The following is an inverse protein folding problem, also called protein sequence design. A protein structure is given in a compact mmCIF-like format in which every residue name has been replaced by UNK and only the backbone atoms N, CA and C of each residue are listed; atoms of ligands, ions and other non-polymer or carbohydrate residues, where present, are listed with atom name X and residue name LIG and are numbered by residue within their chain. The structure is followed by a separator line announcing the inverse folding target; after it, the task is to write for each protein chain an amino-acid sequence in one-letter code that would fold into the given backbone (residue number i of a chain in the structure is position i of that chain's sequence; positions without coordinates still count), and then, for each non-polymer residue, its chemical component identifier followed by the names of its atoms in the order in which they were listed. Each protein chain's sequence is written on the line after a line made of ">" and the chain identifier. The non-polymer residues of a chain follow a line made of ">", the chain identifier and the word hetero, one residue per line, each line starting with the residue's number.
data_IF_832405485758
#
_entry.id   IF_832405485758
#
_cell.length_a   1.000
_cell.length_b   1.000
_cell.length_c   1.000
_cell.angle_alpha   90.00
_cell.angle_beta   90.00
_cell.angle_gamma   90.00
#
_symmetry.space_group_name_H-M   'P 1'
#
loop_
_entity.id
_entity.type
_entity.pdbx_description
1 polymer ?
#
# COMPACT_ATOMS: atom_id res chain seq x y z
N UNK A 1 71.89 19.54 -5.72
CA UNK A 1 71.04 19.20 -7.08
C UNK A 1 69.23 18.66 -6.95
N UNK A 2 68.49 18.98 -7.73
CA UNK A 2 67.20 18.49 -7.78
C UNK A 2 66.12 17.51 -7.20
N UNK A 3 65.41 18.02 -6.66
CA UNK A 3 63.91 18.17 -6.89
C UNK A 3 63.60 16.84 -6.41
N UNK A 4 61.92 16.63 -6.50
CA UNK A 4 61.24 15.75 -5.58
C UNK A 4 60.36 14.84 -6.36
N UNK A 5 59.69 14.01 -6.04
CA UNK A 5 58.04 13.42 -6.24
C UNK A 5 57.67 12.67 -5.24
N UNK A 6 56.57 13.38 -4.25
CA UNK A 6 55.23 13.44 -4.17
C UNK A 6 54.23 12.10 -5.54
N UNK A 7 53.60 11.78 -4.48
CA UNK A 7 52.50 10.81 -4.78
C UNK A 7 51.59 11.49 -3.94
N UNK A 8 50.17 10.60 -4.31
CA UNK A 8 49.10 11.85 -4.21
C UNK A 8 47.83 11.44 -3.13
N UNK A 9 46.77 12.12 -2.65
CA UNK A 9 45.36 12.17 -1.73
C UNK A 9 44.46 11.10 -2.27
N UNK A 10 43.66 10.83 -1.70
CA UNK A 10 42.41 10.36 -1.64
C UNK A 10 41.50 9.53 -2.80
N UNK A 11 40.92 8.33 -2.29
CA UNK A 11 40.34 7.55 -3.03
C UNK A 11 38.77 7.72 -1.69
N UNK A 12 38.24 8.54 -1.95
CA UNK A 12 36.01 8.62 -1.31
C UNK A 12 35.98 7.19 -2.03
N UNK A 13 35.65 6.15 -1.18
CA UNK A 13 34.61 5.13 -1.77
C UNK A 13 33.19 5.80 -1.77
N UNK A 14 32.88 6.27 -2.76
CA UNK A 14 31.52 6.56 -3.57
C UNK A 14 30.51 5.44 -3.35
N UNK A 15 29.30 5.35 -2.46
CA UNK A 15 28.68 4.32 -2.43
C UNK A 15 27.90 4.96 -4.25
N UNK A 16 28.11 3.55 -4.92
CA UNK A 16 27.23 3.88 -6.19
C UNK A 16 25.04 3.35 -5.75
N UNK A 17 24.79 4.49 -5.31
CA UNK A 17 22.89 4.04 -5.16
C UNK A 17 23.06 3.40 -6.83
N UNK A 18 23.13 1.84 -6.85
CA UNK A 18 22.13 1.51 -8.07
C UNK A 18 20.91 1.58 -8.22
N UNK A 19 20.63 3.18 -8.80
CA UNK A 19 19.54 3.14 -9.42
C UNK A 19 18.92 2.09 -10.32
N UNK A 20 18.20 0.90 -10.09
CA UNK A 20 17.60 0.11 -11.05
C UNK A 20 16.46 1.04 -12.14
N UNK A 21 17.08 1.58 -13.31
CA UNK A 21 16.39 2.46 -14.06
C UNK A 21 14.96 0.85 -14.20
N UNK A 22 13.98 1.54 -13.92
CA UNK A 22 12.61 0.55 -14.37
C UNK A 22 12.39 1.29 -15.20
N UNK A 23 12.54 0.33 -16.57
CA UNK A 23 12.14 0.94 -17.74
C UNK A 23 10.76 1.20 -17.57
N UNK A 24 10.17 2.34 -18.04
CA UNK A 24 8.65 2.83 -18.43
C UNK A 24 7.93 1.59 -19.09
N UNK A 25 7.55 0.47 -18.33
CA UNK A 25 6.22 -0.06 -18.86
C UNK A 25 5.67 1.04 -19.53
N UNK A 26 5.27 0.50 -20.88
CA UNK A 26 4.08 1.08 -21.26
C UNK A 26 3.04 1.15 -20.74
N UNK A 27 2.79 1.98 -20.38
CA UNK A 27 1.15 1.99 -18.98
C UNK A 27 0.61 2.75 -20.29
N UNK A 28 -0.58 1.67 -20.51
CA UNK A 28 -1.82 1.71 -21.11
C UNK A 28 -3.04 1.68 -20.16
N UNK A 29 -3.09 2.06 -19.29
CA UNK A 29 -4.51 1.50 -18.37
C UNK A 29 -4.84 2.96 -18.92
N UNK A 30 -6.50 2.74 -19.49
CA UNK A 30 -6.80 3.82 -19.85
C UNK A 30 -8.07 3.15 -19.27
N UNK A 31 -8.87 4.29 -18.25
CA UNK A 31 -10.18 3.71 -17.77
C UNK A 31 -11.10 3.15 -18.81
N UNK A 32 -11.34 2.32 -18.99
CA UNK A 32 -11.88 1.41 -19.85
C UNK A 32 -13.34 1.42 -20.31
N UNK A 33 -13.97 2.25 -19.24
CA UNK A 33 -15.11 2.72 -18.61
C UNK A 33 -15.89 4.08 -19.19
N UNK A 34 -14.84 5.06 -19.19
CA UNK A 34 -14.85 6.22 -20.21
C UNK A 34 -14.94 7.06 -19.45
N UNK A 35 -15.19 8.88 -20.12
CA UNK A 35 -15.36 10.00 -18.85
C UNK A 35 -16.68 9.75 -18.03
N UNK A 36 -16.32 10.15 -16.68
CA UNK A 36 -16.93 11.06 -16.06
C UNK A 36 -17.14 10.61 -14.39
N UNK A 37 -16.37 10.03 -13.59
CA UNK A 37 -16.75 9.61 -12.73
C UNK A 37 -16.96 10.06 -11.22
N UNK A 38 -17.38 11.40 -11.45
CA UNK A 38 -18.25 12.05 -10.50
C UNK A 38 -19.91 11.66 -10.53
N UNK A 39 -20.12 10.80 -11.98
CA UNK A 39 -21.31 11.04 -11.88
C UNK A 39 -21.59 9.23 -12.69
N UNK A 40 -20.69 8.86 -12.36
CA UNK A 40 -20.96 6.82 -12.85
C UNK A 40 -21.49 6.12 -11.74
N UNK A 41 -21.73 5.06 -12.15
CA UNK A 41 -22.03 3.94 -11.24
C UNK A 41 -20.62 3.29 -11.02
N UNK A 42 -19.87 2.97 -9.95
CA UNK A 42 -18.79 2.31 -10.44
C UNK A 42 -18.41 1.02 -9.17
N UNK A 43 -17.83 0.21 -9.12
CA UNK A 43 -17.60 -0.94 -8.79
C UNK A 43 -16.03 -1.22 -9.08
N UNK A 44 -15.65 -1.29 -7.92
CA UNK A 44 -14.02 -1.22 -7.50
C UNK A 44 -13.49 -2.20 -6.72
N UNK A 45 -12.82 -2.95 -6.81
CA UNK A 45 -12.12 -3.65 -5.37
C UNK A 45 -10.50 -3.72 -5.16
N UNK A 46 -10.11 -4.13 -4.39
CA UNK A 46 -8.66 -4.30 -4.29
C UNK A 46 -7.76 -5.10 -4.87
N UNK A 47 -6.66 -5.14 -4.75
CA UNK A 47 -5.39 -5.67 -6.01
C UNK A 47 -4.74 -6.12 -5.61
N UNK A 48 -4.18 -6.65 -4.16
CA UNK A 48 -3.33 -7.17 -3.51
C UNK A 48 -3.79 -8.40 -3.98
N UNK A 49 -2.47 -9.78 -4.18
CA UNK A 49 -2.26 -10.95 -4.84
C UNK A 49 -3.26 -12.23 -3.53
N UNK A 50 -4.32 -12.10 -3.60
CA UNK A 50 -5.07 -13.52 -2.98
C UNK A 50 -4.88 -14.76 -3.55
N UNK A 51 -4.72 -15.59 -3.38
CA UNK A 51 -5.06 -17.19 -3.68
C UNK A 51 -3.75 -17.43 -4.21
N UNK A 52 -2.81 -16.54 -4.98
CA UNK A 52 -1.73 -16.59 -5.25
C UNK A 52 -0.13 -16.29 -4.34
N UNK A 53 0.80 -16.54 -5.48
CA UNK A 53 2.04 -16.03 -4.27
C UNK A 53 2.07 -14.52 -4.03
N UNK A 54 2.07 -14.25 -2.87
CA UNK A 54 2.37 -13.07 -2.29
C UNK A 54 3.81 -12.85 -2.51
N UNK A 55 4.96 -13.15 -1.76
CA UNK A 55 6.06 -13.09 -2.27
C UNK A 55 7.10 -14.35 -3.01
N UNK A 56 8.41 -14.15 -3.15
CA UNK A 56 9.45 -15.23 -3.58
C UNK A 56 9.15 -16.33 -2.50
N UNK A 57 8.64 -17.22 -2.75
CA UNK A 57 8.75 -18.41 -1.99
C UNK A 57 7.26 -19.25 -1.88
N UNK A 58 6.73 -19.80 -0.80
CA UNK A 58 5.71 -20.38 -0.62
C UNK A 58 4.31 -19.96 0.26
N UNK A 59 4.66 -18.24 0.25
CA UNK A 59 3.58 -17.46 0.89
C UNK A 59 2.45 -16.97 -0.12
N UNK A 60 1.19 -17.63 0.07
CA UNK A 60 0.38 -17.52 -0.73
C UNK A 60 -0.19 -15.82 0.03
N UNK A 61 -0.83 -15.85 -0.67
CA UNK A 61 -1.93 -14.05 0.00
C UNK A 61 -3.42 -14.67 0.53
N UNK A 62 -3.76 -13.94 1.69
CA UNK A 62 -4.78 -14.55 2.07
C UNK A 62 -5.78 -12.93 2.27
N UNK A 63 -5.39 -11.99 1.35
CA UNK A 63 -5.76 -10.21 1.45
C UNK A 63 -6.99 -10.95 0.50
N UNK A 64 -8.24 -9.58 1.11
CA UNK A 64 -9.21 -9.70 0.53
C UNK A 64 -9.25 -8.71 -1.17
N UNK A 65 -9.68 -9.07 -1.72
CA UNK A 65 -9.40 -9.01 -2.96
C UNK A 65 -10.84 -9.70 -4.28
N UNK A 66 -10.26 -10.88 -4.17
CA UNK A 66 -10.95 -11.97 -4.73
C UNK A 66 -12.58 -12.19 -4.27
N UNK A 67 -13.80 -11.93 -5.23
CA UNK A 67 -15.11 -12.16 -4.37
C UNK A 67 -15.37 -13.56 -4.08
N UNK A 68 -14.75 -14.57 -4.72
CA UNK A 68 -14.62 -15.94 -4.03
C UNK A 68 -13.31 -15.98 -2.97
N UNK A 69 -14.41 -16.72 -2.01
CA UNK A 69 -13.35 -16.44 -0.39
C UNK A 69 -12.10 -17.15 -0.51
N UNK A 70 -11.00 -16.98 -0.32
CA UNK A 70 -9.68 -17.58 -0.15
C UNK A 70 -9.60 -18.28 1.11
N UNK A 71 -8.15 -18.49 1.72
CA UNK A 71 -7.40 -19.09 2.71
C UNK A 71 -8.13 -18.34 4.30
N UNK A 72 -7.85 -19.12 4.93
CA UNK A 72 -7.77 -18.74 6.13
C UNK A 72 -6.72 -17.96 6.62
N UNK A 73 -6.82 -16.82 6.75
CA UNK A 73 -5.23 -15.55 7.86
C UNK A 73 -4.80 -16.14 9.16
N UNK A 74 -3.98 -15.89 9.16
CA UNK A 74 -3.80 -16.17 10.92
C UNK A 74 -3.55 -14.99 11.32
N UNK A 75 -3.24 -15.00 12.75
CA UNK A 75 -3.73 -13.70 13.51
C UNK A 75 -2.44 -13.94 14.67
N UNK A 76 -1.52 -13.36 14.73
CA UNK A 76 -0.30 -13.46 16.00
C UNK A 76 0.01 -12.10 16.70
N UNK A 77 0.28 -12.23 17.65
CA UNK A 77 0.69 -11.28 18.72
C UNK A 77 1.88 -11.54 19.93
N UNK A 78 2.44 -10.29 19.97
CA UNK A 78 3.08 -10.61 21.48
C UNK A 78 2.39 -9.93 23.25
N UNK A 79 2.81 -10.76 23.96
CA UNK A 79 2.72 -10.04 24.98
C UNK A 79 2.56 -8.33 24.87
N UNK A 80 1.56 -7.85 25.47
CA UNK A 80 1.51 -6.45 25.39
C UNK A 80 0.79 -5.54 24.38
N UNK A 81 0.71 -6.68 23.08
CA UNK A 81 0.58 -5.80 21.82
C UNK A 81 -0.99 -6.97 21.74
N UNK A 82 -2.31 -6.35 22.81
CA UNK A 82 -3.35 -7.25 21.99
C UNK A 82 -3.72 -7.43 20.50
N UNK A 83 -4.51 -7.79 19.64
CA UNK A 83 -5.03 -7.66 18.58
C UNK A 83 -6.21 -6.73 18.31
N UNK A 84 -5.92 -5.68 17.42
CA UNK A 84 -7.02 -5.00 17.13
C UNK A 84 -8.31 -4.74 16.37
N UNK A 85 -8.22 -5.97 15.53
CA UNK A 85 -9.39 -6.97 14.61
C UNK A 85 -9.90 -8.17 15.28
N UNK A 86 -11.36 -8.68 14.78
CA UNK A 86 -11.21 -10.22 15.63
C UNK A 86 -10.67 -11.57 14.65
N UNK A 87 -10.46 -12.52 15.69
CA UNK A 87 -9.80 -13.66 14.68
C UNK A 87 -9.91 -13.85 12.81
N UNK A 88 -9.16 -14.00 11.95
CA UNK A 88 -9.38 -14.18 11.06
C UNK A 88 -9.98 -15.65 10.74
N UNK A 89 -11.30 -15.00 9.93
CA UNK A 89 -12.33 -16.24 9.26
C UNK A 89 -11.53 -16.84 7.79
N UNK A 90 -11.96 -16.82 6.83
CA UNK A 90 -12.15 -16.99 5.52
C UNK A 90 -11.86 -15.69 4.78
N UNK A 91 -10.77 -15.56 3.97
CA UNK A 91 -11.01 -13.99 3.55
C UNK A 91 -11.63 -13.77 2.44
N UNK A 92 -12.12 -12.77 2.76
CA UNK A 92 -13.75 -12.24 1.91
C UNK A 92 -12.73 -11.17 0.85
N UNK A 93 -13.44 -9.99 0.15
CA UNK A 93 -12.83 -8.85 -0.53
C UNK A 93 -13.46 -7.65 0.27
N UNK A 94 -12.77 -6.69 -0.90
CA UNK A 94 -12.66 -5.44 -0.50
C UNK A 94 -13.75 -4.55 -1.60
N UNK A 95 -14.77 -4.52 -1.59
CA UNK A 95 -15.86 -3.82 -2.47
C UNK A 95 -16.12 -2.59 -2.69
N UNK A 96 -15.59 -1.61 -3.16
CA UNK A 96 -16.46 -0.21 -3.61
C UNK A 96 -17.80 0.03 -4.28
N UNK A 97 -18.70 0.72 -3.73
CA UNK A 97 -19.84 1.13 -4.82
C UNK A 97 -20.21 2.61 -4.81
N UNK A 98 -19.75 3.42 -6.31
CA UNK A 98 -20.28 4.69 -6.01
C UNK A 98 -21.37 4.63 -6.70
N UNK A 99 -21.79 6.10 -6.43
CA UNK A 99 -23.28 6.09 -7.31
C UNK A 99 -23.33 7.19 -8.16
N UNK A 100 -24.84 6.80 -9.16
CA UNK A 100 -24.52 7.94 -10.32
C UNK A 100 -25.14 8.97 -9.98
N UNK A 101 -26.03 10.13 -11.23
CA UNK A 101 -26.35 11.50 -10.79
C UNK A 101 -27.38 11.38 -10.14
N UNK A 102 -27.81 12.18 -9.23
CA UNK A 102 -29.22 12.51 -8.67
C UNK A 102 -29.12 11.64 -7.17
N UNK A 103 -28.14 11.05 -6.64
CA UNK A 103 -27.06 10.72 -5.60
C UNK A 103 -26.75 11.55 -4.70
N UNK A 104 -27.31 11.92 -3.19
CA UNK A 104 -26.51 12.79 -2.36
C UNK A 104 -25.04 12.29 -1.75
N UNK A 105 -25.02 11.34 -2.42
CA UNK A 105 -23.24 10.47 -2.10
C UNK A 105 -22.29 11.31 -2.67
N UNK A 106 -20.84 11.41 -1.94
CA UNK A 106 -19.92 11.75 -2.54
C UNK A 106 -19.06 10.94 -3.57
N UNK A 107 -18.67 10.72 -4.77
CA UNK A 107 -17.57 10.13 -5.43
C UNK A 107 -16.31 10.96 -4.86
N UNK A 108 -15.33 9.73 -4.56
CA UNK A 108 -14.37 10.03 -4.37
C UNK A 108 -13.35 8.55 -4.24
N UNK A 109 -12.10 8.69 -4.59
CA UNK A 109 -10.99 7.95 -4.42
C UNK A 109 -9.17 8.36 -4.59
N UNK A 110 -8.26 7.04 -4.35
CA UNK A 110 -7.23 7.33 -4.68
C UNK A 110 -6.64 7.58 -6.23
N UNK A 111 -5.81 8.82 -5.99
CA UNK A 111 -5.18 8.94 -7.20
C UNK A 111 -5.31 10.51 -7.88
N UNK A 112 -5.24 10.70 -8.95
CA UNK A 112 -5.24 11.72 -9.53
C UNK A 112 -4.87 12.03 -10.89
N UNK A 113 -5.78 11.75 -12.05
CA UNK A 113 -5.45 12.12 -13.52
C UNK A 113 -5.12 13.30 -13.76
N UNK A 114 -4.40 13.61 -14.72
CA UNK A 114 -3.38 14.67 -15.11
C UNK A 114 -4.33 15.87 -15.40
N UNK A 115 -5.65 16.35 -15.29
CA UNK A 115 -6.65 17.00 -15.22
C UNK A 115 -7.16 17.27 -13.79
N UNK A 116 -7.32 18.61 -13.14
CA UNK A 116 -8.20 18.60 -12.31
C UNK A 116 -9.63 18.35 -12.39
N UNK A 117 -10.00 18.13 -13.65
CA UNK A 117 -11.66 17.71 -14.22
C UNK A 117 -11.66 16.15 -15.00
N UNK A 118 -10.37 15.48 -14.65
CA UNK A 118 -9.98 14.19 -15.26
C UNK A 118 -10.83 12.95 -14.99
N UNK A 119 -11.66 12.45 -15.97
CA UNK A 119 -13.18 11.64 -15.73
C UNK A 119 -12.66 10.08 -15.71
N UNK A 120 -11.43 9.96 -15.62
CA UNK A 120 -11.07 8.60 -15.53
C UNK A 120 -9.36 7.90 -14.70
N UNK A 121 -10.42 7.89 -13.56
CA UNK A 121 -9.60 7.48 -12.07
C UNK A 121 -9.80 6.52 -11.28
N UNK A 122 -11.35 5.69 -11.92
CA UNK A 122 -11.49 4.60 -11.16
C UNK A 122 -12.27 3.59 -12.21
N UNK A 123 -11.57 2.70 -12.60
CA UNK A 123 -12.43 1.97 -13.84
C UNK A 123 -13.45 0.90 -12.74
N UNK A 124 -14.47 0.30 -13.34
CA UNK A 124 -15.36 -0.76 -12.96
C UNK A 124 -15.23 -1.88 -13.54
N UNK A 125 -15.30 -2.84 -11.87
CA UNK A 125 -15.16 -4.74 -12.50
C UNK A 125 -15.72 -4.98 -11.78
N UNK A 126 -16.03 -6.83 -12.20
CA UNK A 126 -17.02 -7.45 -11.52
C UNK A 126 -16.55 -8.09 -10.43
N UNK A 127 -15.07 -8.68 -9.88
CA UNK A 127 -14.21 -8.98 -9.50
C UNK A 127 -12.28 -8.31 -9.08
N UNK A 128 -11.45 -8.68 -8.47
CA UNK A 128 -10.46 -7.92 -8.45
C UNK A 128 -9.84 -8.43 -9.30
N UNK A 129 -8.63 -7.13 -9.40
CA UNK A 129 -7.82 -7.25 -10.98
C UNK A 129 -6.24 -7.68 -10.17
N UNK A 130 -5.94 -9.01 -9.96
CA UNK A 130 -4.47 -9.54 -9.37
C UNK A 130 -3.71 -10.38 -10.56
N UNK A 131 -2.60 -10.79 -10.44
CA UNK A 131 -2.07 -12.24 -10.25
C UNK A 131 -0.57 -11.71 -10.81
N UNK A 132 -0.33 -13.18 -10.43
CA UNK A 132 1.25 -13.38 -10.38
C UNK A 132 1.57 -15.29 -10.81
N UNK A 133 2.67 -15.16 -12.09
CA UNK A 133 3.31 -14.39 -13.01
C UNK A 133 2.06 -13.57 -13.26
N UNK A 134 2.26 -12.09 -13.92
CA UNK A 134 1.87 -11.23 -14.53
C UNK A 134 1.46 -11.64 -15.93
N UNK A 135 0.67 -12.03 -16.59
CA UNK A 135 -0.16 -12.21 -17.78
C UNK A 135 -1.00 -11.67 -18.74
N UNK A 136 -1.53 -10.43 -17.76
CA UNK A 136 -2.65 -9.05 -18.17
C UNK A 136 -3.77 -9.49 -18.12
N UNK A 137 -3.76 -10.75 -17.36
CA UNK A 137 -5.49 -11.30 -16.66
C UNK A 137 -5.72 -12.00 -15.20
N UNK A 138 -6.64 -11.37 -14.75
CA UNK A 138 -6.79 -11.64 -13.37
C UNK A 138 -6.90 -12.94 -12.78
N UNK A 139 -6.47 -13.25 -11.95
CA UNK A 139 -6.01 -14.44 -10.97
C UNK A 139 -7.80 -14.73 -10.74
N UNK A 140 -8.65 -13.58 -10.13
CA UNK A 140 -9.80 -13.77 -9.39
C UNK A 140 -10.56 -14.60 -10.78
N UNK A 141 -10.23 -14.22 -11.50
CA UNK A 141 -11.21 -13.82 -12.85
C UNK A 141 -10.40 -13.78 -14.47
N UNK A 142 -11.41 -13.61 -15.55
CA UNK A 142 -10.97 -13.51 -16.61
C UNK A 142 -10.78 -12.13 -16.96
N UNK A 143 -10.81 -11.25 -16.23
CA UNK A 143 -10.60 -9.78 -17.04
C UNK A 143 -9.44 -8.97 -16.88
N UNK A 144 -9.19 -8.79 -17.74
CA UNK A 144 -7.69 -8.09 -18.27
C UNK A 144 -7.44 -6.92 -16.82
N UNK A 145 -5.84 -7.22 -16.85
CA UNK A 145 -5.59 -5.88 -15.83
C UNK A 145 -4.81 -5.08 -16.16
N UNK A 146 -4.62 -3.64 -15.99
CA UNK A 146 -4.17 -2.75 -16.27
C UNK A 146 -3.18 -2.42 -16.30
N UNK A 147 -2.49 -3.39 -15.89
CA UNK A 147 -0.82 -3.14 -16.03
C UNK A 147 0.22 -4.40 -14.99
N UNK A 148 1.48 -4.06 -15.61
CA UNK A 148 2.16 -5.16 -14.94
C UNK A 148 3.72 -4.49 -14.22
N UNK A 149 3.40 -4.79 -12.73
CA UNK A 149 4.71 -4.09 -11.90
C UNK A 149 5.19 -4.68 -11.62
N UNK A 150 6.70 -4.91 -11.59
CA UNK A 150 7.56 -5.63 -10.73
C UNK A 150 7.90 -5.24 -9.52
N UNK A 151 7.38 -6.16 -8.58
CA UNK A 151 8.27 -5.97 -7.32
C UNK A 151 8.87 -7.35 -6.64
N UNK A 152 9.98 -7.48 -5.76
CA UNK A 152 10.35 -8.67 -4.85
C UNK A 152 11.25 -9.21 -6.11
N UNK A 153 11.29 -9.23 -7.29
CA UNK A 153 11.74 -10.03 -8.53
C UNK A 153 10.49 -10.80 -8.51
N UNK A 154 9.80 -10.54 -8.82
CA UNK A 154 8.76 -10.93 -9.56
C UNK A 154 7.88 -10.07 -10.40
N UNK A 155 6.84 -10.87 -10.95
CA UNK A 155 6.10 -9.56 -11.24
C UNK A 155 4.49 -9.48 -11.21
N UNK A 156 3.61 -8.84 -11.05
CA UNK A 156 2.38 -8.86 -10.72
C UNK A 156 1.62 -7.69 -11.33
N UNK A 157 0.23 -8.34 -12.12
CA UNK A 157 -0.91 -7.66 -12.55
C UNK A 157 -1.36 -7.21 -11.47
N UNK A 158 -1.69 -5.73 -11.83
CA UNK A 158 -2.25 -4.85 -11.06
C UNK A 158 -3.36 -4.08 -11.66
N UNK A 159 -4.37 -3.41 -10.83
CA UNK A 159 -5.63 -2.56 -11.53
C UNK A 159 -4.97 -1.49 -11.82
N UNK A 160 -4.25 -0.78 -11.20
CA UNK A 160 -3.73 0.49 -11.06
C UNK A 160 -2.27 0.92 -11.05
N UNK A 161 -1.26 1.35 -11.57
CA UNK A 161 0.05 1.49 -12.14
C UNK A 161 0.86 2.63 -11.34
N UNK A 162 0.92 1.95 -10.20
CA UNK A 162 2.02 2.63 -9.30
C UNK A 162 2.78 3.91 -10.62
N UNK A 163 3.04 4.94 -9.85
CA UNK A 163 3.69 6.28 -10.11
C UNK A 163 3.67 6.32 -11.60
N UNK A 164 2.83 6.24 -12.43
CA UNK A 164 2.27 6.88 -13.75
C UNK A 164 1.43 7.86 -13.51
N UNK A 165 1.12 8.60 -12.52
CA UNK A 165 0.50 9.69 -12.23
C UNK A 165 -0.87 9.75 -12.52
N UNK A 166 -2.02 8.28 -12.47
CA UNK A 166 -2.96 8.29 -12.53
C UNK A 166 -3.83 8.18 -11.51
N UNK A 167 -4.15 7.34 -10.97
CA UNK A 167 -5.41 6.43 -10.08
C UNK A 167 -4.57 6.21 -8.58
N UNK A 168 -3.85 5.46 -9.28
CA UNK A 168 -2.89 4.61 -7.74
C UNK A 168 -2.36 4.86 -6.74
N UNK A 169 -3.01 6.56 -6.54
CA UNK A 169 -2.68 6.77 -4.91
C UNK A 169 -1.17 7.34 -4.69
N UNK A 170 -0.45 6.69 -4.90
CA UNK A 170 1.15 6.83 -4.50
C UNK A 170 1.82 6.58 -6.20
N UNK A 171 2.96 7.61 -5.71
CA UNK A 171 3.97 8.03 -6.93
C UNK A 171 5.06 6.81 -6.91
N UNK A 172 5.29 5.94 -5.97
CA UNK A 172 6.62 5.33 -5.59
C UNK A 172 5.58 4.38 -4.70
N UNK A 173 6.48 3.17 -4.72
CA UNK A 173 6.55 1.65 -3.46
C UNK A 173 6.80 2.51 -2.17
N UNK A 174 5.90 2.47 -1.11
CA UNK A 174 6.22 3.04 0.09
C UNK A 174 7.18 1.94 0.82
N UNK A 175 8.20 3.19 1.53
CA UNK A 175 9.62 2.61 2.07
C UNK A 175 9.36 2.70 3.89
N UNK A 176 9.38 1.63 4.79
CA UNK A 176 9.02 2.10 6.17
C UNK A 176 10.55 1.32 6.51
N UNK A 177 10.72 2.40 8.03
CA UNK A 177 11.78 1.70 8.60
C UNK A 177 11.10 1.11 9.64
N UNK A 178 12.15 -0.17 10.15
CA UNK A 178 11.42 -0.81 11.11
C UNK A 178 11.51 -0.36 12.60
N UNK A 179 10.40 -0.37 13.31
CA UNK A 179 9.97 -0.07 14.28
C UNK A 179 9.96 1.48 14.89
N UNK A 180 9.80 2.63 13.76
CA UNK A 180 9.80 4.13 13.29
C UNK A 180 8.41 4.25 12.97
N UNK A 181 8.06 5.84 13.75
CA UNK A 181 7.07 6.31 13.44
C UNK A 181 7.15 6.67 11.98
N UNK A 182 6.00 6.53 11.04
CA UNK A 182 6.09 6.43 9.46
C UNK A 182 4.52 6.76 9.14
N UNK A 183 4.30 7.73 7.98
CA UNK A 183 3.25 8.33 7.47
C UNK A 183 3.30 7.65 6.26
N UNK A 184 2.49 7.59 5.65
CA UNK A 184 1.41 7.52 4.14
C UNK A 184 1.63 8.68 3.63
N UNK A 185 1.44 9.30 2.26
CA UNK A 185 1.24 10.33 1.42
C UNK A 185 1.13 10.01 0.50
N UNK A 186 -0.60 10.07 0.05
CA UNK A 186 -1.34 9.69 -0.85
C UNK A 186 -1.96 10.82 -1.64
N UNK A 187 -2.05 10.77 -3.39
CA UNK A 187 -3.39 11.73 -3.89
C UNK A 187 -5.09 10.93 -3.31
N UNK A 188 -5.72 12.12 -3.46
CA UNK A 188 -6.92 11.71 -3.44
C UNK A 188 -7.75 12.77 -4.30
N UNK A 189 -8.73 12.43 -4.96
CA UNK A 189 -9.72 13.07 -5.78
C UNK A 189 -11.05 13.23 -4.64
N UNK A 190 -11.71 14.84 -5.16
CA UNK A 190 -13.46 14.15 -4.41
C UNK A 190 -13.98 15.01 -5.99
N UNK A 191 -15.22 14.38 -5.96
CA UNK A 191 -15.87 14.88 -6.71
C UNK A 191 -16.87 16.75 -5.92
N UNK A 192 -17.31 15.96 -4.41
CA UNK A 192 -17.21 17.05 -3.80
C UNK A 192 -16.81 17.20 -2.37
N UNK A 193 -16.36 18.01 -2.10
CA UNK A 193 -15.58 18.22 -0.14
C UNK A 193 -16.67 16.96 0.70
N UNK A 194 -15.64 16.18 1.16
CA UNK A 194 -16.68 15.19 1.92
C UNK A 194 -15.65 14.86 3.15
N UNK A 195 -16.09 13.87 4.31
CA UNK A 195 -15.35 13.48 5.25
C UNK A 195 -15.40 11.87 4.73
N UNK A 196 -13.98 11.43 4.55
CA UNK A 196 -14.05 9.61 4.50
C UNK A 196 -13.12 9.21 6.12
N UNK A 197 -13.27 7.83 5.80
CA UNK A 197 -12.49 7.16 6.82
C UNK A 197 -11.11 6.58 6.49
N UNK A 198 -10.06 7.10 6.71
CA UNK A 198 -8.92 6.30 6.21
C UNK A 198 -8.63 4.53 6.80
N UNK A 199 -8.15 3.87 5.95
CA UNK A 199 -7.77 2.83 6.63
C UNK A 199 -6.33 2.43 6.24
N UNK A 200 -5.26 1.85 6.85
CA UNK A 200 -3.79 1.68 6.29
C UNK A 200 -3.39 0.14 6.81
N UNK A 201 -3.38 -0.83 5.91
CA UNK A 201 -3.51 -2.42 6.54
C UNK A 201 -1.67 -2.19 5.71
N UNK A 202 -1.11 -3.15 6.15
CA UNK A 202 0.64 -3.20 6.05
C UNK A 202 1.04 -4.70 6.46
N UNK A 203 1.22 -5.94 5.35
CA UNK A 203 1.77 -6.88 6.27
C UNK A 203 3.43 -6.69 6.54
N UNK A 204 3.63 -6.86 7.78
CA UNK A 204 4.73 -5.96 8.45
C UNK A 204 6.01 -7.93 8.45
N UNK A 205 5.44 -8.47 8.37
CA UNK A 205 6.18 -10.00 8.32
C UNK A 205 6.49 -11.07 7.59
N UNK A 206 5.65 -10.41 6.27
CA UNK A 206 5.59 -11.63 4.91
C UNK A 206 4.88 -13.00 5.12
N UNK A 207 3.81 -12.76 5.80
CA UNK A 207 3.22 -13.87 6.21
C UNK A 207 1.88 -14.10 5.37
N UNK A 208 1.28 -13.08 4.66
CA UNK A 208 0.50 -13.02 3.47
C UNK A 208 -0.71 -12.51 3.84
N UNK A 209 -1.40 -11.90 5.12
CA UNK A 209 -2.33 -11.12 5.54
C UNK A 209 -2.06 -9.77 6.33
N UNK A 210 -3.32 -9.53 7.01
CA UNK A 210 -3.11 -8.42 7.89
C UNK A 210 -3.65 -7.87 9.20
N UNK A 211 -3.35 -9.35 9.95
CA UNK A 211 -4.48 -9.41 11.19
C UNK A 211 -3.49 -9.66 12.31
N UNK A 212 -2.10 -9.23 12.02
CA UNK A 212 -1.02 -8.98 13.23
C UNK A 212 -0.37 -7.73 14.13
N UNK A 213 -0.23 -8.07 15.13
CA UNK A 213 0.82 -7.41 16.33
C UNK A 213 2.14 -7.40 16.09
N UNK A 214 2.74 -6.30 16.68
CA UNK A 214 4.03 -6.72 16.58
C UNK A 214 4.57 -5.55 17.81
N UNK A 215 5.68 -6.33 18.84
CA UNK A 215 5.76 -5.14 20.20
C UNK A 215 7.57 -4.61 19.62
N UNK A 216 7.49 -3.40 19.37
CA UNK A 216 8.81 -2.60 18.83
C UNK A 216 9.55 -2.00 19.94
N UNK A 217 9.37 -2.29 21.55
CA UNK A 217 9.78 -2.29 22.60
C UNK A 217 8.86 -0.65 22.47
N UNK A 218 9.75 0.40 23.57
CA UNK A 218 9.48 2.03 23.12
C UNK A 218 9.79 1.90 21.72
N UNK A 219 8.97 2.42 21.08
CA UNK A 219 7.62 3.10 21.22
C UNK A 219 6.27 2.85 21.65
N UNK A 220 5.73 1.44 21.10
CA UNK A 220 4.96 0.51 21.51
C UNK A 220 4.87 -0.53 20.29
N UNK A 221 3.30 -0.63 20.32
CA UNK A 221 2.58 -1.79 19.48
C UNK A 221 2.70 -1.64 17.89
N UNK A 222 3.53 -2.72 16.86
CA UNK A 222 3.27 -1.89 15.50
C UNK A 222 2.10 -3.06 14.79
N UNK A 223 0.95 -2.71 14.33
CA UNK A 223 -0.33 -3.15 14.08
C UNK A 223 -0.24 -3.36 12.27
N UNK A 224 -0.80 -4.56 11.47
CA UNK A 224 -1.18 -4.54 10.86
C UNK A 224 -2.04 -3.63 10.15
N UNK A 225 -2.89 -3.71 11.16
CA UNK A 225 -3.88 -2.52 10.74
C UNK A 225 -3.71 -1.08 10.94
N UNK A 226 -2.42 -0.61 10.28
CA UNK A 226 -1.20 0.44 11.17
C UNK A 226 -2.36 1.88 11.18
N UNK A 227 -3.38 1.95 10.15
CA UNK A 227 -4.76 3.02 10.83
C UNK A 227 -5.66 2.64 10.63
N UNK A 228 -6.82 2.61 11.76
CA UNK A 228 -7.84 2.42 11.82
C UNK A 228 -8.91 3.04 11.94
N UNK A 229 -10.09 3.47 10.40
CA UNK A 229 -11.21 4.02 10.98
C UNK A 229 -10.36 5.67 11.20
N UNK A 230 -9.75 5.96 10.55
CA UNK A 230 -9.48 7.42 11.29
C UNK A 230 -10.08 8.71 10.03
N UNK A 231 -11.13 9.70 10.37
CA UNK A 231 -11.62 10.32 10.06
C UNK A 231 -10.38 11.13 8.91
N UNK A 232 -11.04 11.51 7.70
CA UNK A 232 -9.94 12.42 6.66
C UNK A 232 -11.14 13.19 6.11
N UNK A 233 -10.69 14.90 5.57
CA UNK A 233 -11.09 15.28 5.04
C UNK A 233 -10.43 15.57 3.56
N UNK A 234 -11.56 14.95 2.73
CA UNK A 234 -10.88 14.65 0.70
C UNK A 234 -11.70 16.24 0.48
N UNK A 235 -10.88 17.35 -0.14
CA UNK A 235 -11.75 18.28 -0.87
C UNK A 235 -11.62 18.12 -2.38
N UNK A 236 -12.40 18.77 -2.28
CA UNK A 236 -12.91 18.61 -3.94
C UNK A 236 -11.44 18.95 -5.34
N UNK A 237 -11.41 18.11 -6.11
CA UNK A 237 -10.63 18.11 -7.05
C UNK A 237 -9.89 16.74 -6.54
N UNK A 238 -8.53 17.52 -6.76
CA UNK A 238 -7.12 16.45 -6.67
C UNK A 238 -6.41 17.06 -5.43
N UNK A 239 -5.87 16.36 -4.79
CA UNK A 239 -5.34 16.79 -3.53
C UNK A 239 -4.17 15.93 -2.28
N UNK A 240 -3.43 16.57 -2.07
CA UNK A 240 -2.57 15.82 -1.03
C UNK A 240 -2.73 15.48 0.13
N UNK A 241 -2.79 14.21 0.63
CA UNK A 241 -3.16 14.01 1.76
C UNK A 241 -2.13 13.33 2.79
N UNK A 242 -1.85 13.38 3.81
CA UNK A 242 -0.83 12.40 5.00
C UNK A 242 -2.04 11.78 6.01
N UNK A 243 -1.60 10.18 6.13
CA UNK A 243 -1.86 9.32 6.85
C UNK A 243 -1.61 10.18 8.48
N UNK A 244 -2.66 9.89 9.61
CA UNK A 244 -1.69 9.82 11.32
C UNK A 244 -0.36 9.02 10.77
N UNK A 245 0.69 9.53 11.83
CA UNK A 245 1.70 8.81 12.09
C UNK A 245 1.10 7.45 12.89
N UNK A 246 1.78 6.38 12.15
CA UNK A 246 1.67 4.84 12.61
C UNK A 246 3.38 4.47 12.74
N UNK A 247 3.20 3.41 13.97
CA UNK A 247 4.40 2.57 14.14
C UNK A 247 4.43 1.19 12.93
N UNK A 248 5.82 1.08 12.57
CA UNK A 248 6.01 0.76 10.91
C UNK A 248 6.87 -0.86 12.03
N UNK A 249 5.97 -2.11 11.12
CA UNK A 249 6.45 -3.49 12.18
C UNK A 249 8.37 -3.76 11.83
N UNK A 250 8.37 -4.58 12.90
CA UNK A 250 9.86 -5.21 13.22
C UNK A 250 10.39 -5.65 12.20
N UNK A 251 9.71 -6.74 11.39
CA UNK A 251 10.84 -7.29 10.36
C UNK A 251 11.10 -6.44 9.41
N UNK A 252 12.68 -6.40 8.96
CA UNK A 252 12.77 -5.81 7.37
C UNK A 252 12.80 -6.77 6.50
N UNK A 253 12.04 -6.38 5.52
CA UNK A 253 12.06 -7.36 4.04
C UNK A 253 10.49 -6.61 3.49
N UNK A 254 9.80 -7.35 2.77
CA UNK A 254 8.76 -6.99 1.90
C UNK A 254 7.71 -6.86 2.48
N UNK A 255 6.52 -6.46 1.78
CA UNK A 255 5.17 -6.64 3.04
C UNK A 255 3.87 -5.72 1.27
N UNK A 256 3.17 -6.40 1.94
CA UNK A 256 2.08 -5.81 0.76
C UNK A 256 0.92 -4.72 2.04
N UNK A 257 1.10 -3.60 1.18
CA UNK A 257 -0.27 -2.38 2.00
C UNK A 257 -1.06 -1.98 1.43
N UNK A 258 -2.42 -1.87 1.91
CA UNK A 258 -3.67 -1.68 1.43
C UNK A 258 -3.65 -0.11 2.04
N UNK A 259 -4.48 0.93 1.16
CA UNK A 259 -4.78 2.31 1.28
C UNK A 259 -6.41 2.04 1.05
N UNK A 260 -7.09 1.87 2.06
CA UNK A 260 -8.75 2.28 1.48
C UNK A 260 -9.50 3.87 2.12
N UNK A 261 -10.09 4.46 1.32
CA UNK A 261 -11.03 5.50 1.80
C UNK A 261 -12.35 4.96 1.99
N UNK A 262 -13.18 5.25 2.50
CA UNK A 262 -14.53 4.81 2.62
C UNK A 262 -15.48 5.71 3.40
N UNK A 263 -16.50 5.57 2.62
CA UNK A 263 -18.17 6.94 3.67
C UNK A 263 -18.16 6.86 5.09
N UNK A 264 -18.11 5.64 5.31
CA UNK A 264 -18.47 5.45 6.54
C UNK A 264 -16.82 4.00 7.45
N UNK A 265 -17.28 4.09 8.47
CA UNK A 265 -15.98 3.71 9.16
C UNK A 265 -16.19 1.56 8.69
N UNK A 266 -15.08 1.10 8.70
CA UNK A 266 -14.85 -0.36 8.02
C UNK A 266 -15.25 -1.25 9.66
N UNK A 267 -15.68 -2.54 9.50
CA UNK A 267 -15.57 -3.44 10.50
C UNK A 267 -14.60 -4.29 11.13
N UNK A 268 -14.45 -4.41 12.55
CA UNK A 268 -13.13 -4.89 12.69
C UNK A 268 -12.52 -6.62 12.39
N UNK A 269 -13.53 -6.90 11.37
CA UNK A 269 -12.91 -7.84 10.45
C UNK A 269 -12.67 -7.31 9.12
N UNK A 270 -12.38 -6.38 8.52
CA UNK A 270 -11.71 -5.51 7.74
C UNK A 270 -10.42 -5.99 6.79
N UNK A 271 -9.92 -6.54 8.02
CA UNK A 271 -8.13 -6.98 7.51
C UNK A 271 -8.59 -8.22 6.93
N UNK A 272 -9.09 -9.30 7.05
CA UNK A 272 -9.09 -10.54 6.59
C UNK A 272 -11.03 -11.00 6.00
N UNK A 273 -11.70 -9.40 6.14
CA UNK A 273 -13.12 -10.42 5.22
C UNK A 273 -13.34 -9.08 4.51
N UNK A 274 -13.11 -8.22 4.80
CA UNK A 274 -12.98 -6.45 3.68
C UNK A 274 -14.59 -6.18 4.13
N UNK A 275 -15.00 -6.26 2.83
CA UNK A 275 -16.42 -5.37 2.77
C UNK A 275 -17.21 -6.82 2.75
N UNK A 276 -17.10 -8.16 2.22
CA UNK A 276 -17.95 -9.33 2.62
C UNK A 276 -18.40 -9.36 3.80
N UNK A 277 -18.27 -8.83 5.10
CA UNK A 277 -18.85 -8.75 6.44
C UNK A 277 -19.64 -7.70 6.58
N UNK A 278 -19.88 -6.58 5.75
CA UNK A 278 -20.98 -5.76 5.71
C UNK A 278 -22.84 -6.09 4.62
N UNK A 279 -23.91 -5.76 5.63
CA UNK A 279 -24.83 -5.61 5.29
C UNK A 279 -25.23 -6.09 3.80
N UNK A 280 -24.57 -5.66 2.97
CA UNK A 280 -24.58 -4.91 1.64
C UNK A 280 -23.20 -5.94 0.47
N UNK A 281 -22.25 -6.29 1.20
CA UNK A 281 -21.11 -6.69 0.72
C UNK A 281 -20.54 -5.46 -0.31
N UNK A 282 -20.30 -4.18 0.45
CA UNK A 282 -19.60 -3.15 -0.26
C UNK A 282 -19.33 -2.18 0.82
N UNK A 283 -18.50 -1.06 0.41
CA UNK A 283 -18.48 0.46 1.19
C UNK A 283 -19.00 1.06 0.06
N UNK A 284 -19.91 2.17 0.58
CA UNK A 284 -20.11 3.56 0.10
C UNK A 284 -19.21 4.24 -0.42
N UNK A 285 -18.70 4.31 -1.56
CA UNK A 285 -18.08 5.51 -2.09
C UNK A 285 -16.59 5.37 -1.42
N UNK A 286 -15.78 5.92 -2.20
CA UNK A 286 -14.45 5.71 -1.86
C UNK A 286 -13.58 4.74 -2.62
N UNK A 287 -12.73 4.04 -2.46
CA UNK A 287 -11.64 3.20 -2.98
C UNK A 287 -10.55 2.16 -2.28
N UNK A 288 -10.05 0.93 -2.89
CA UNK A 288 -8.70 1.00 -1.99
C UNK A 288 -7.83 0.01 -2.62
N UNK A 289 -6.60 0.32 -2.89
CA UNK A 289 -5.84 0.07 -3.62
C UNK A 289 -4.68 -0.57 -2.87
N UNK A 290 -3.53 -1.69 -3.15
CA UNK A 290 -3.01 -2.71 -3.32
C UNK A 290 -1.12 -1.99 -3.28
N UNK A 291 -0.43 -2.06 -2.72
CA UNK A 291 1.03 -1.88 -3.30
C UNK A 291 2.24 -2.55 -2.65
N UNK A 292 3.21 -2.62 -3.59
CA UNK A 292 4.43 -3.47 -2.89
C UNK A 292 4.87 -2.66 -2.32
N UNK A 293 5.27 -2.45 -0.80
CA UNK A 293 6.04 -2.17 0.18
C UNK A 293 7.42 -2.48 0.31
N UNK A 294 8.31 -2.14 1.49
CA UNK A 294 9.71 -2.43 2.05
C UNK A 294 10.02 -1.88 2.99
N UNK A 295 10.00 -2.91 3.80
CA UNK A 295 10.62 -2.41 5.47
C UNK A 295 12.25 -2.57 5.00
N UNK A 296 12.73 -1.30 5.63
CA UNK A 296 14.32 -1.67 5.89
C UNK A 296 14.65 -1.36 7.44
N UNK A 297 16.12 -2.04 7.63
CA UNK A 297 16.32 -2.02 8.77
C UNK A 297 16.84 -0.36 9.19
N UNK A 298 16.44 -0.10 10.66
CA UNK A 298 17.20 1.52 11.14
C UNK A 298 18.93 1.41 10.79
N UNK A 299 18.99 2.37 10.29
CA UNK A 299 20.23 3.12 9.61
C UNK A 299 20.97 2.61 11.29
N UNK A 300 22.33 1.98 11.62
CA UNK A 300 22.76 1.98 12.54
C UNK A 300 23.50 3.04 12.71
N UNK A 301 23.09 4.42 13.72
CA UNK A 301 23.66 5.42 14.12
C UNK A 301 25.30 4.73 14.88
N UNK A 302 26.10 5.47 13.58
CA UNK A 302 27.71 5.22 14.39
C UNK A 302 27.52 5.86 15.81
N UNK A 303 27.67 4.87 16.69
CA UNK A 303 27.68 5.12 18.21
C UNK A 303 29.05 5.79 18.38
N UNK A 304 29.00 7.42 18.15
CA UNK A 304 30.48 8.08 18.61
C UNK A 304 31.18 6.94 19.66
N UNK A 305 32.21 6.48 19.06
CA UNK A 305 32.62 5.38 19.99
C UNK A 305 33.48 6.04 20.41
N UNK A 306 33.60 5.80 22.15
CA UNK A 306 34.56 6.78 22.80
C UNK A 306 35.84 5.79 23.18
N UNK A 307 36.52 6.29 22.01
CA UNK A 307 37.74 4.97 21.66
C UNK A 307 38.73 5.85 20.93
N UNK A 308 39.41 7.39 20.96
CA UNK A 308 40.28 8.14 21.12
C UNK A 308 40.63 9.03 22.31
N UNK A 309 41.01 8.06 23.56
CA UNK A 309 41.42 8.76 24.53
C UNK A 309 43.41 8.44 24.47
N UNK A 310 43.43 9.19 24.06
CA UNK A 310 44.81 9.65 23.71
C UNK A 310 45.69 9.38 25.02
N UNK A 311 46.47 8.07 25.53
CA UNK A 311 47.26 8.80 26.43
C UNK A 311 48.62 9.16 26.33
N UNK A 312 48.58 10.29 26.72
CA UNK A 312 49.45 11.65 26.54
C UNK A 312 50.25 11.16 28.31
N UNK A 313 50.88 10.22 28.50
CA UNK A 313 52.07 9.63 29.43
C UNK A 313 53.52 9.86 28.67
N UNK A 314 54.36 10.94 28.84
CA UNK A 314 55.51 11.17 28.93
C UNK A 314 55.85 12.50 29.27
#
# INVERSE_FOLDING_TARGET
>A
MRFPNAFPAHALAAALAAGLLLAPCAAHATDVDGPDDCQRVINDFGDAPEGIAAYPGPVIGNFPTCVTPGGVGTQTFPPGCPPISTPPGPTGFVRHVQFGPGQPIPNFWLGCYGNAIGPFGIDSEPDGKTNTPAIGISACTTIPTDCVEAAYGMTFDQDECLGDGSDAGLTAPPVFMSCAPATVKFDAFACISTQAFLNVLVDWNEDGDWNDAFDCGPPGCAYEWAVKNVPIGVSTGCNPTISPPFLAGPNPGRGWMRLSITLDPVPDDFPWNGSAGTPTEAFVGGESEDYPAVIVAPTPTSSPTWGRMKVLYR
#
